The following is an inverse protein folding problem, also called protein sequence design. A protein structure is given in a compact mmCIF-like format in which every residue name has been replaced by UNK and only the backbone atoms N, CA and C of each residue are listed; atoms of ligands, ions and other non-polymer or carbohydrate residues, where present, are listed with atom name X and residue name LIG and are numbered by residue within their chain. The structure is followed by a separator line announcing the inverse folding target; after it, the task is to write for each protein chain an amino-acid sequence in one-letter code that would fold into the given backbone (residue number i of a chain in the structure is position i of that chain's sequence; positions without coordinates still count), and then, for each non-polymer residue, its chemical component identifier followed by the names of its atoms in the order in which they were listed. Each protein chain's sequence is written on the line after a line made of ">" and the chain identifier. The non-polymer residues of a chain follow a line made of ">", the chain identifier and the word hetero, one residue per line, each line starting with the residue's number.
data_IF_428899893960
#
_entry.id   IF_428899893960
#
_cell.length_a   1.000
_cell.length_b   1.000
_cell.length_c   1.000
_cell.angle_alpha   90.00
_cell.angle_beta   90.00
_cell.angle_gamma   90.00
#
_symmetry.space_group_name_H-M   'P 1'
#
loop_
_entity.id
_entity.type
_entity.pdbx_description
1 polymer ?
#
# COMPACT_ATOMS: atom_id res chain seq x y z
N UNK A 1 -29.48 -30.10 9.69
CA UNK A 1 -29.18 -30.59 8.97
C UNK A 1 -28.97 -29.90 7.47
N UNK A 2 -28.30 -30.14 7.25
CA UNK A 2 -27.33 -29.36 5.66
C UNK A 2 -28.40 -30.77 4.77
N UNK A 3 -29.24 -30.05 3.50
CA UNK A 3 -29.84 -30.39 2.46
C UNK A 3 -28.63 -31.05 1.78
N UNK A 4 -29.20 -31.85 0.51
CA UNK A 4 -28.01 -32.22 -0.09
C UNK A 4 -27.85 -31.58 -1.44
N UNK A 5 -28.54 -30.34 -1.60
CA UNK A 5 -28.63 -29.36 -2.00
C UNK A 5 -27.34 -28.76 -1.82
N UNK A 6 -27.56 -28.18 -0.12
CA UNK A 6 -26.66 -27.41 0.59
C UNK A 6 -24.86 -27.25 0.77
N UNK A 7 -25.16 -29.19 0.01
CA UNK A 7 -23.58 -29.74 0.87
C UNK A 7 -22.96 -29.21 -0.77
N UNK A 8 -23.93 -29.85 -2.13
CA UNK A 8 -23.33 -29.81 -3.28
C UNK A 8 -22.98 -28.13 -3.83
N UNK A 9 -24.04 -27.28 -3.30
CA UNK A 9 -23.69 -26.01 -3.31
C UNK A 9 -22.39 -25.76 -2.94
N UNK A 10 -21.90 -26.03 -1.81
CA UNK A 10 -20.82 -25.54 -0.88
C UNK A 10 -19.63 -25.86 -1.39
N UNK A 11 -20.09 -27.02 -1.90
CA UNK A 11 -18.48 -28.08 -2.86
C UNK A 11 -18.71 -27.12 -4.01
N UNK A 12 -19.19 -26.87 -4.69
CA UNK A 12 -18.81 -26.08 -5.83
C UNK A 12 -18.63 -24.60 -5.57
N UNK A 13 -18.99 -24.01 -4.72
CA UNK A 13 -18.54 -22.87 -4.34
C UNK A 13 -16.90 -22.83 -3.82
N UNK A 14 -16.64 -24.23 -2.84
CA UNK A 14 -15.25 -23.96 -3.09
C UNK A 14 -14.10 -24.40 -3.84
N UNK A 15 -14.85 -25.42 -4.88
CA UNK A 15 -13.90 -25.49 -6.56
C UNK A 15 -13.49 -24.49 -6.91
N UNK A 16 -15.00 -23.39 -6.69
CA UNK A 16 -14.62 -22.33 -7.62
C UNK A 16 -13.82 -21.08 -7.00
N UNK A 17 -13.87 -21.04 -5.43
CA UNK A 17 -12.78 -20.50 -4.85
C UNK A 17 -11.45 -20.36 -4.63
N UNK A 18 -11.38 -22.12 -5.03
CA UNK A 18 -10.18 -22.96 -5.03
C UNK A 18 -9.29 -22.41 -6.75
N UNK A 19 -9.74 -22.78 -7.74
CA UNK A 19 -9.71 -22.84 -9.08
C UNK A 19 -9.29 -21.11 -9.08
N UNK A 20 -9.86 -20.17 -8.58
CA UNK A 20 -9.69 -18.47 -8.56
C UNK A 20 -8.83 -18.59 -7.94
N UNK A 21 -8.41 -18.90 -6.82
CA UNK A 21 -7.12 -18.42 -6.08
C UNK A 21 -5.81 -19.18 -6.44
N UNK A 22 -5.91 -20.45 -6.91
CA UNK A 22 -4.69 -20.95 -7.94
C UNK A 22 -4.45 -20.28 -9.01
N UNK A 23 -5.45 -19.55 -10.00
CA UNK A 23 -5.19 -19.06 -10.82
C UNK A 23 -4.44 -17.58 -10.94
N UNK A 24 -5.11 -16.63 -9.27
CA UNK A 24 -4.18 -15.61 -8.60
C UNK A 24 -2.83 -15.82 -8.25
N UNK A 25 -2.37 -17.40 -7.87
CA UNK A 25 -1.07 -17.28 -7.63
C UNK A 25 -0.71 -18.00 -8.52
N UNK A 26 -0.97 -18.32 -9.33
CA UNK A 26 0.21 -18.96 -10.67
C UNK A 26 1.24 -18.09 -11.06
N UNK A 27 1.13 -16.18 -11.55
CA UNK A 27 1.78 -15.85 -11.98
C UNK A 27 2.88 -15.29 -11.00
N UNK A 28 2.69 -15.26 -9.42
CA UNK A 28 3.76 -15.55 -8.64
C UNK A 28 4.33 -16.28 -8.29
N UNK A 29 3.75 -18.02 -8.56
CA UNK A 29 4.97 -18.66 -8.87
C UNK A 29 5.58 -18.91 -9.91
N UNK A 30 5.50 -18.46 -11.16
CA UNK A 30 6.18 -18.48 -12.21
C UNK A 30 7.01 -17.72 -12.31
N UNK A 31 7.02 -15.99 -11.90
CA UNK A 31 7.75 -15.25 -11.43
C UNK A 31 9.03 -15.58 -10.53
N UNK A 32 8.58 -16.17 -9.29
CA UNK A 32 8.93 -16.77 -8.68
C UNK A 32 10.00 -17.78 -8.91
N UNK A 33 9.81 -18.52 -9.57
CA UNK A 33 10.49 -20.03 -10.51
C UNK A 33 11.77 -19.61 -11.64
N UNK A 34 10.91 -18.57 -11.74
CA UNK A 34 11.85 -18.22 -13.27
C UNK A 34 12.83 -17.35 -12.65
N UNK A 35 12.92 -16.13 -11.22
CA UNK A 35 13.83 -15.44 -10.57
C UNK A 35 14.93 -16.54 -10.11
N UNK A 36 15.08 -17.59 -9.96
CA UNK A 36 16.06 -18.46 -9.67
C UNK A 36 16.31 -19.78 -10.75
N UNK A 37 15.76 -19.67 -11.84
CA UNK A 37 16.31 -20.82 -13.12
C UNK A 37 17.01 -20.17 -13.83
N UNK A 38 18.34 -21.28 -14.21
CA UNK A 38 18.76 -20.73 -15.27
C UNK A 38 18.39 -20.22 -17.06
N UNK A 39 18.47 -19.62 -17.19
CA UNK A 39 17.96 -18.61 -18.60
C UNK A 39 17.97 -19.79 -19.95
N UNK A 40 19.18 -20.84 -19.73
CA UNK A 40 18.72 -21.79 -20.55
C UNK A 40 17.77 -22.92 -20.45
N UNK A 41 17.45 -23.00 -19.20
CA UNK A 41 16.15 -24.28 -19.11
C UNK A 41 15.11 -23.29 -19.33
N UNK A 42 15.50 -22.27 -18.97
CA UNK A 42 13.85 -21.46 -19.29
C UNK A 42 13.73 -21.57 -20.81
N UNK A 43 14.49 -21.41 -21.93
CA UNK A 43 14.59 -21.59 -23.04
C UNK A 43 13.90 -22.88 -23.72
N UNK A 44 14.23 -24.03 -23.10
CA UNK A 44 13.51 -25.31 -23.17
C UNK A 44 12.10 -25.64 -23.30
N UNK A 45 12.19 -24.99 -21.40
CA UNK A 45 10.65 -25.44 -21.34
C UNK A 45 10.08 -23.98 -20.42
N UNK A 46 9.73 -22.87 -21.08
CA UNK A 46 8.80 -21.98 -21.00
C UNK A 46 7.70 -22.20 -19.54
N UNK A 47 7.28 -23.25 -19.33
CA UNK A 47 6.27 -23.70 -18.71
C UNK A 47 6.44 -24.25 -17.21
N UNK A 48 7.92 -24.99 -17.19
CA UNK A 48 8.08 -25.71 -16.25
C UNK A 48 8.11 -24.73 -14.45
N UNK A 49 7.48 -24.97 -13.50
CA UNK A 49 7.57 -24.14 -12.74
C UNK A 49 8.61 -24.32 -11.34
N UNK A 50 8.95 -25.67 -11.54
CA UNK A 50 10.10 -26.65 -10.70
C UNK A 50 11.72 -26.23 -11.33
N UNK A 51 12.36 -25.49 -11.46
CA UNK A 51 13.84 -25.50 -12.08
C UNK A 51 14.53 -26.95 -11.76
N UNK A 52 15.43 -27.53 -11.98
CA UNK A 52 16.60 -28.60 -12.33
C UNK A 52 17.63 -28.11 -11.58
N UNK A 53 18.10 -27.31 -11.56
CA UNK A 53 19.22 -26.20 -10.88
C UNK A 53 18.61 -24.74 -10.52
N UNK A 54 19.06 -24.47 -9.44
CA UNK A 54 18.81 -22.88 -8.59
C UNK A 54 19.94 -22.44 -8.93
N UNK A 55 19.72 -21.11 -9.44
CA UNK A 55 20.76 -19.92 -10.09
C UNK A 55 20.69 -18.38 -9.11
N UNK A 56 21.68 -18.57 -8.28
CA UNK A 56 20.89 -17.06 -7.63
C UNK A 56 21.51 -15.85 -8.18
N UNK A 57 22.31 -16.01 -9.30
CA UNK A 57 23.55 -15.05 -9.76
C UNK A 57 22.45 -13.64 -9.49
N UNK A 58 21.08 -13.56 -10.63
CA UNK A 58 20.30 -12.38 -10.35
C UNK A 58 20.10 -11.85 -9.12
N UNK A 59 19.91 -12.25 -8.37
CA UNK A 59 19.71 -11.73 -6.82
C UNK A 59 21.05 -11.14 -6.10
N UNK A 60 22.40 -12.13 -6.37
CA UNK A 60 23.68 -11.31 -6.06
C UNK A 60 24.11 -10.27 -6.72
N UNK A 61 23.22 -10.06 -7.72
CA UNK A 61 23.47 -8.75 -8.67
C UNK A 61 22.80 -7.53 -8.09
N UNK A 62 21.44 -7.81 -8.25
CA UNK A 62 20.65 -6.72 -7.39
C UNK A 62 20.90 -6.44 -6.54
N UNK A 63 21.28 -7.45 -5.33
CA UNK A 63 22.24 -6.83 -3.51
C UNK A 63 23.29 -6.05 -4.03
N UNK A 64 24.03 -6.32 -5.07
CA UNK A 64 25.67 -5.46 -5.31
C UNK A 64 24.98 -4.03 -5.80
N UNK A 65 23.61 -3.66 -6.29
CA UNK A 65 23.67 -2.61 -6.63
C UNK A 65 23.23 -1.05 -5.67
N UNK A 66 23.32 -0.15 -5.58
CA UNK A 66 23.58 0.75 -4.61
C UNK A 66 22.42 1.59 -5.25
N UNK A 67 22.10 1.57 -5.76
CA UNK A 67 20.04 2.02 -6.77
C UNK A 67 19.36 1.31 -5.80
N UNK A 68 19.45 0.33 -5.19
CA UNK A 68 18.28 -0.60 -5.12
C UNK A 68 18.54 -0.24 -3.30
N UNK A 69 19.13 -0.25 -2.80
CA UNK A 69 19.48 0.12 -1.14
C UNK A 69 18.90 1.41 -0.79
N UNK A 70 19.37 2.43 -1.82
CA UNK A 70 18.63 3.71 -2.15
C UNK A 70 17.14 3.59 -2.60
N UNK A 71 16.50 3.05 -3.08
CA UNK A 71 15.10 2.64 -3.11
C UNK A 71 14.32 2.05 -2.11
N UNK A 72 14.81 0.90 -1.48
CA UNK A 72 14.18 0.64 -0.42
C UNK A 72 14.20 2.20 0.83
N UNK A 73 15.24 2.19 0.88
CA UNK A 73 15.19 3.75 2.27
C UNK A 73 14.05 4.84 1.33
N UNK A 74 14.33 5.07 0.18
CA UNK A 74 13.55 5.80 0.06
C UNK A 74 11.71 5.19 0.17
N UNK A 75 11.53 3.79 -0.15
CA UNK A 75 10.25 3.73 -0.06
C UNK A 75 9.88 3.55 1.70
N UNK A 76 10.85 3.12 2.40
CA UNK A 76 10.67 2.68 3.78
C UNK A 76 10.07 4.57 4.54
N UNK A 77 11.12 5.05 4.20
CA UNK A 77 10.85 6.36 4.94
C UNK A 77 9.74 6.80 4.18
N UNK A 78 8.87 7.13 3.07
CA UNK A 78 7.94 7.14 2.18
C UNK A 78 6.72 6.45 3.18
N UNK A 79 6.74 5.28 2.96
CA UNK A 79 5.67 4.31 3.82
C UNK A 79 5.88 4.74 5.14
N UNK A 80 6.85 5.10 6.19
CA UNK A 80 6.46 5.06 7.63
C UNK A 80 5.87 6.52 7.50
N UNK A 81 6.54 7.43 7.25
CA UNK A 81 6.72 9.08 7.26
C UNK A 81 4.49 9.11 6.78
N UNK A 82 4.48 8.45 5.27
CA UNK A 82 3.51 9.21 4.91
C UNK A 82 2.04 8.11 5.33
N UNK A 83 2.40 7.07 6.22
CA UNK A 83 1.06 6.84 6.89
C UNK A 83 1.17 7.25 8.24
N UNK A 84 2.39 7.92 9.08
CA UNK A 84 2.17 8.19 10.55
C UNK A 84 1.52 9.94 10.07
N UNK A 85 1.72 10.56 9.00
CA UNK A 85 1.59 12.11 8.39
C UNK A 85 -0.18 11.70 8.72
N UNK A 86 -0.85 10.60 7.75
CA UNK A 86 -2.10 9.96 7.20
C UNK A 86 -2.53 9.95 8.61
N UNK A 87 -1.83 8.76 9.17
CA UNK A 87 -3.10 8.52 10.60
C UNK A 87 -3.46 9.75 11.69
N UNK A 88 -1.84 10.55 11.85
CA UNK A 88 -2.29 11.69 12.04
C UNK A 88 -3.51 12.68 11.90
N UNK A 89 -3.37 12.64 10.66
CA UNK A 89 -4.37 14.04 10.01
C UNK A 89 -5.71 13.26 9.94
N UNK A 90 -5.62 11.99 9.63
CA UNK A 90 -7.18 11.46 9.55
C UNK A 90 -7.85 11.51 11.20
N UNK A 91 -7.25 11.43 12.30
CA UNK A 91 -7.80 11.55 13.28
C UNK A 91 -7.74 13.09 13.75
N UNK A 92 -6.86 13.61 13.90
CA UNK A 92 -7.76 15.45 14.50
C UNK A 92 -8.62 15.62 13.21
N UNK A 93 -8.62 15.75 11.96
CA UNK A 93 -9.92 15.92 11.30
C UNK A 93 -11.08 15.59 11.42
N UNK A 94 -11.21 13.99 11.50
CA UNK A 94 -12.17 12.73 11.60
C UNK A 94 -12.98 13.14 13.14
N UNK A 95 -12.20 13.17 14.27
CA UNK A 95 -12.88 13.64 15.43
C UNK A 95 -13.60 14.44 15.74
N UNK A 96 -13.53 15.94 15.22
CA UNK A 96 -14.44 17.31 15.50
C UNK A 96 -15.85 16.85 14.62
N UNK A 97 -15.55 16.18 12.99
CA UNK A 97 -16.04 16.72 11.85
C UNK A 97 -17.17 14.81 12.64
N UNK A 98 -17.06 14.27 13.74
CA UNK A 98 -17.94 12.79 13.49
C UNK A 98 -18.89 13.89 14.94
N UNK A 99 -18.44 15.50 15.57
CA UNK A 99 -19.63 15.69 16.57
C UNK A 99 -20.58 16.82 16.10
N UNK A 100 -21.98 15.89 16.36
CA UNK A 100 -23.04 16.96 15.66
C UNK A 100 -23.43 18.38 15.83
N UNK A 101 -22.99 18.90 17.02
CA UNK A 101 -22.82 19.86 17.33
C UNK A 101 -22.05 21.35 16.68
N UNK A 102 -21.00 20.43 15.89
CA UNK A 102 -19.76 21.42 15.42
C UNK A 102 -20.62 22.22 14.21
N UNK A 103 -20.06 23.41 14.61
CA UNK A 103 -20.72 25.01 13.96
C UNK A 103 -20.20 24.71 12.19
N UNK A 104 -20.65 24.70 11.79
CA UNK A 104 -20.52 24.62 9.95
C UNK A 104 -20.06 23.20 9.49
N UNK A 105 -20.62 22.21 10.32
CA UNK A 105 -19.95 21.08 9.83
C UNK A 105 -20.56 20.50 8.73
N UNK A 106 -21.60 20.51 8.50
CA UNK A 106 -22.44 20.61 7.46
C UNK A 106 -21.59 20.92 5.70
N UNK A 107 -21.36 22.63 6.30
CA UNK A 107 -20.50 22.89 4.98
C UNK A 107 -19.15 22.45 4.79
N UNK A 108 -18.32 22.11 5.84
CA UNK A 108 -17.22 21.79 5.87
C UNK A 108 -17.26 20.16 5.02
N UNK A 109 -18.10 19.28 5.24
CA UNK A 109 -18.67 18.31 4.53
C UNK A 109 -18.87 17.94 3.31
N UNK A 110 -19.62 19.12 2.75
CA UNK A 110 -19.55 19.33 1.56
C UNK A 110 -18.87 19.47 0.81
N UNK A 111 -17.93 20.80 1.78
CA UNK A 111 -16.48 20.38 0.99
C UNK A 111 -15.74 19.74 0.59
N UNK A 112 -15.60 18.76 1.38
CA UNK A 112 -14.40 17.73 1.84
C UNK A 112 -15.19 16.67 0.65
N UNK A 113 -16.60 16.60 0.35
CA UNK A 113 -17.38 15.74 -0.31
C UNK A 113 -16.80 15.78 -2.37
N UNK A 114 -17.26 17.18 -1.98
CA UNK A 114 -17.05 18.14 -3.31
C UNK A 114 -15.75 17.47 -3.82
N UNK A 115 -14.52 17.63 -3.22
CA UNK A 115 -12.90 17.23 -3.63
C UNK A 115 -12.65 15.55 -3.93
N UNK A 116 -13.85 15.12 -3.88
CA UNK A 116 -13.85 13.57 -4.16
C UNK A 116 -14.23 13.29 -5.80
N UNK A 117 -14.97 14.53 -6.23
CA UNK A 117 -15.63 14.68 -7.58
C UNK A 117 -14.64 15.26 -8.92
N UNK A 118 -14.03 16.78 -7.64
CA UNK A 118 -13.22 17.62 -8.73
C UNK A 118 -12.11 17.51 -7.97
N UNK A 119 -11.11 17.09 -8.72
CA UNK A 119 -9.92 16.98 -9.11
C UNK A 119 -9.02 18.13 -9.83
N UNK A 120 -7.93 18.98 -9.51
CA UNK A 120 -7.40 20.02 -10.64
C UNK A 120 -6.61 19.34 -11.54
N UNK A 121 -6.47 18.14 -11.26
CA UNK A 121 -5.68 17.25 -12.35
C UNK A 121 -3.76 17.84 -11.97
N UNK A 122 -3.26 16.61 -12.89
CA UNK A 122 -1.51 16.68 -13.15
C UNK A 122 -1.11 18.42 -13.33
N UNK A 123 -1.45 19.03 -14.29
CA UNK A 123 -0.51 19.96 -14.34
C UNK A 123 -0.89 21.78 -12.98
N UNK A 124 -1.80 21.55 -12.62
CA UNK A 124 -2.33 22.64 -11.76
C UNK A 124 -1.42 22.17 -9.98
N UNK A 125 -1.54 20.16 -9.82
CA UNK A 125 -0.61 19.32 -8.81
C UNK A 125 0.84 19.82 -9.12
N UNK A 126 1.41 19.72 -9.86
CA UNK A 126 2.98 20.10 -10.74
C UNK A 126 3.48 21.08 -10.27
N UNK A 127 2.42 22.27 -10.31
CA UNK A 127 2.82 23.68 -10.48
C UNK A 127 2.61 24.00 -8.76
N UNK A 128 1.38 23.23 -7.76
CA UNK A 128 1.64 23.18 -6.57
C UNK A 128 2.59 23.34 -5.79
N UNK A 129 3.30 21.90 -6.53
CA UNK A 129 4.65 20.86 -5.53
C UNK A 129 5.80 22.07 -6.06
N UNK A 130 5.70 22.55 -7.27
CA UNK A 130 6.88 23.82 -7.39
C UNK A 130 6.69 25.13 -6.94
N UNK A 131 5.64 25.41 -6.49
CA UNK A 131 5.06 26.53 -5.74
C UNK A 131 5.70 26.55 -4.04
N UNK A 132 5.23 25.41 -3.45
CA UNK A 132 5.95 25.17 -2.48
C UNK A 132 6.85 24.51 -1.86
N UNK A 133 8.16 24.60 -3.11
CA UNK A 133 9.28 24.01 -2.58
C UNK A 133 9.53 23.03 -2.34
N UNK A 134 8.72 22.04 -2.61
CA UNK A 134 8.75 20.64 -2.60
C UNK A 134 9.26 19.61 -3.29
N UNK A 135 9.40 20.37 -4.72
CA UNK A 135 9.74 19.52 -5.74
C UNK A 135 11.36 18.44 -5.73
N UNK A 136 11.64 17.74 -6.27
CA UNK A 136 12.66 16.67 -5.83
C UNK A 136 13.16 17.02 -4.59
N UNK A 137 12.12 16.63 -3.65
CA UNK A 137 12.19 15.84 -1.96
C UNK A 137 11.25 14.69 -2.13
N UNK A 138 11.63 14.09 -0.98
CA UNK A 138 10.35 12.87 -0.85
C UNK A 138 8.93 13.40 0.16
N UNK A 139 9.35 14.78 0.28
CA UNK A 139 7.80 15.21 0.51
C UNK A 139 7.08 15.72 -0.56
N UNK A 140 7.46 15.79 -1.78
CA UNK A 140 6.22 15.59 -3.18
C UNK A 140 5.44 14.23 -3.34
N UNK A 141 6.03 13.20 -2.49
CA UNK A 141 5.39 12.08 -2.77
C UNK A 141 4.79 11.50 -1.72
N UNK A 142 4.91 12.33 -0.23
CA UNK A 142 4.36 12.34 1.09
C UNK A 142 3.13 12.79 1.09
N UNK A 143 2.81 14.32 0.80
CA UNK A 143 2.50 15.35 1.42
C UNK A 143 0.73 15.17 0.29
N UNK A 144 1.19 15.21 -0.85
CA UNK A 144 -0.12 15.82 -1.85
C UNK A 144 -1.11 13.86 -1.51
N UNK A 145 -0.59 12.96 -1.09
CA UNK A 145 -1.63 11.94 -0.57
C UNK A 145 -1.91 11.83 1.36
N UNK A 146 -1.23 12.75 1.77
CA UNK A 146 -1.54 12.69 3.28
C UNK A 146 -2.75 12.42 4.19
N UNK A 147 -4.23 12.94 3.10
CA UNK A 147 -5.03 13.11 3.57
C UNK A 147 -6.41 12.71 2.28
N UNK A 148 -6.85 11.99 2.20
CA UNK A 148 -7.82 11.25 1.59
C UNK A 148 -9.27 11.87 2.06
N UNK A 149 -10.16 12.17 1.64
CA UNK A 149 -11.87 12.94 2.05
C UNK A 149 -12.53 11.56 1.81
N UNK A 150 -12.31 10.42 0.87
CA UNK A 150 -12.74 9.25 1.39
C UNK A 150 -12.76 8.30 2.45
N UNK A 151 -11.38 8.29 2.99
CA UNK A 151 -10.68 7.89 4.43
C UNK A 151 -10.80 8.47 5.26
N UNK A 152 -11.31 10.01 4.58
CA UNK A 152 -11.77 11.28 6.31
C UNK A 152 -13.32 10.47 6.25
N UNK A 153 -14.20 10.46 5.82
CA UNK A 153 -15.27 10.27 5.69
C UNK A 153 -16.16 9.06 6.84
N UNK A 154 -14.85 7.65 6.05
CA UNK A 154 -14.62 6.87 6.58
C UNK A 154 -14.75 6.47 7.92
N UNK A 155 -13.71 6.80 8.01
CA UNK A 155 -12.80 7.16 9.65
C UNK A 155 -14.00 8.15 10.35
N UNK A 156 -14.34 9.44 9.89
CA UNK A 156 -15.15 10.11 10.86
C UNK A 156 -16.85 9.26 11.19
N UNK A 157 -17.23 8.30 10.11
CA UNK A 157 -18.57 7.72 10.55
C UNK A 157 -18.77 6.27 11.58
N UNK A 158 -17.20 6.03 11.59
CA UNK A 158 -16.51 4.92 12.42
C UNK A 158 -16.64 5.39 13.94
N UNK A 159 -16.23 7.00 13.86
CA UNK A 159 -16.32 7.33 15.43
C UNK A 159 -17.32 7.97 15.66
N UNK A 160 -18.08 8.36 14.40
CA UNK A 160 -19.58 8.71 14.72
C UNK A 160 -20.11 7.42 15.57
N UNK A 161 -19.77 6.22 15.12
CA UNK A 161 -20.75 5.14 16.38
C UNK A 161 -20.44 4.70 17.37
N UNK A 162 -18.83 5.36 17.91
CA UNK A 162 -18.94 5.16 19.44
C UNK A 162 -20.20 6.24 20.05
N UNK A 163 -20.86 5.16 21.40
CA UNK A 163 -21.55 5.91 21.98
C UNK A 163 -20.94 7.00 22.69
N UNK A 164 -21.81 7.92 22.45
CA UNK A 164 -21.53 9.38 23.15
C UNK A 164 -21.06 9.72 24.88
N UNK A 165 -22.22 8.61 25.35
CA UNK A 165 -22.16 8.09 26.95
C UNK A 165 -20.84 8.13 27.09
N UNK A 166 -19.91 7.67 26.55
CA UNK A 166 -18.55 7.13 26.67
C UNK A 166 -17.76 8.31 26.63
N UNK A 167 -17.56 9.31 25.85
CA UNK A 167 -17.59 10.98 25.90
C UNK A 167 -17.78 11.74 27.03
N UNK A 168 -19.10 11.59 27.32
CA UNK A 168 -19.76 12.50 28.30
C UNK A 168 -19.61 12.33 30.33
N UNK A 169 -19.26 11.05 30.24
CA UNK A 169 -18.86 10.23 31.37
C UNK A 169 -17.01 10.91 31.31
N UNK A 170 -16.36 10.90 30.98
CA UNK A 170 -15.16 11.77 30.54
C UNK A 170 -15.19 12.82 31.24
N UNK A 171 -15.52 13.55 30.13
CA UNK A 171 -15.79 15.08 30.62
C UNK A 171 -16.61 15.21 31.63
N UNK A 172 -17.64 14.46 32.41
CA UNK A 172 -17.84 14.70 34.18
C UNK A 172 -16.92 14.42 35.15
N UNK A 173 -15.81 13.48 34.29
CA UNK A 173 -14.31 13.42 35.34
C UNK A 173 -13.56 13.97 35.21
N UNK A 174 -13.84 15.15 34.23
CA UNK A 174 -12.64 16.79 33.94
C UNK A 174 -12.00 16.10 33.25
N UNK A 175 -12.12 15.40 32.27
CA UNK A 175 -11.20 14.99 30.92
C UNK A 175 -11.82 16.06 30.06
N UNK A 176 -10.75 16.81 29.29
CA UNK A 176 -10.75 18.02 27.59
C UNK A 176 -10.98 16.88 26.72
N UNK A 177 -10.90 17.41 25.83
CA UNK A 177 -11.53 17.01 24.71
C UNK A 177 -10.47 15.99 23.90
N UNK A 178 -8.93 16.69 24.04
CA UNK A 178 -7.75 16.49 23.88
C UNK A 178 -7.50 14.62 24.13
N UNK A 179 -8.12 15.13 25.76
CA UNK A 179 -7.98 13.82 26.50
C UNK A 179 -8.52 12.51 26.23
N UNK A 180 -9.95 13.05 25.70
CA UNK A 180 -11.33 12.36 25.55
C UNK A 180 -10.35 11.63 24.28
N UNK A 181 -9.89 12.19 22.98
CA UNK A 181 -9.53 12.22 21.97
C UNK A 181 -8.48 10.81 22.17
N UNK A 182 -7.60 11.21 22.66
CA UNK A 182 -5.83 10.13 22.64
C UNK A 182 -6.37 9.20 23.92
N UNK A 183 -7.74 9.09 25.03
CA UNK A 183 -7.35 8.37 25.97
C UNK A 183 -9.02 7.44 25.84
N UNK A 184 -9.78 7.79 25.16
CA UNK A 184 -10.98 6.73 24.81
C UNK A 184 -11.05 6.68 22.80
N UNK A 185 -11.79 7.64 22.56
CA UNK A 185 -11.30 7.72 21.44
C UNK A 185 -10.35 6.95 19.88
N UNK A 186 -9.29 7.29 20.60
CA UNK A 186 -7.88 6.80 19.67
C UNK A 186 -7.75 5.15 19.80
N UNK A 187 -7.92 4.68 20.94
CA UNK A 187 -8.17 3.34 22.22
C UNK A 187 -9.03 2.39 21.29
N UNK A 188 -10.54 3.18 21.42
CA UNK A 188 -11.92 2.03 20.65
C UNK A 188 -11.69 2.51 18.87
N UNK A 189 -10.89 3.23 18.47
CA UNK A 189 -10.88 3.39 17.18
C UNK A 189 -9.69 2.10 16.66
N UNK A 190 -9.21 1.67 17.22
CA UNK A 190 -7.81 0.70 17.04
C UNK A 190 -7.99 -0.09 15.65
N UNK A 191 -9.37 -0.62 15.75
CA UNK A 191 -9.85 -1.48 14.76
C UNK A 191 -9.62 -0.49 12.80
N UNK A 192 -10.28 0.34 13.37
CA UNK A 192 -10.54 1.35 12.07
C UNK A 192 -8.71 1.60 11.88
N UNK A 193 -8.22 2.83 12.70
CA UNK A 193 -6.71 3.03 12.39
C UNK A 193 -5.96 1.78 11.66
N UNK A 194 -5.97 0.54 12.64
CA UNK A 194 -5.34 -0.67 11.73
C UNK A 194 -5.71 -0.60 10.09
N UNK A 195 -6.87 -0.99 9.72
CA UNK A 195 -7.52 -0.41 8.71
C UNK A 195 -6.61 -0.10 7.11
N UNK A 196 -6.62 1.44 8.18
CA UNK A 196 -6.16 2.77 7.59
C UNK A 196 -4.86 2.54 7.34
N UNK A 197 -3.86 2.41 8.43
CA UNK A 197 -2.53 2.00 8.46
C UNK A 197 -2.05 0.93 7.20
N UNK A 198 -2.84 -0.03 7.11
CA UNK A 198 -2.62 -1.08 6.17
C UNK A 198 -2.76 -0.57 4.77
N UNK A 199 -4.00 0.37 4.23
CA UNK A 199 -4.64 1.13 3.12
C UNK A 199 -3.39 1.64 2.89
N UNK A 200 -2.88 2.35 3.53
CA UNK A 200 -1.95 3.77 3.42
C UNK A 200 -0.77 3.25 3.33
N UNK A 201 0.16 2.15 4.55
CA UNK A 201 0.87 1.56 3.68
C UNK A 201 1.16 0.93 2.53
N UNK A 202 0.11 0.15 2.13
CA UNK A 202 0.20 -0.31 0.84
C UNK A 202 0.14 0.26 -0.25
N UNK A 203 -0.57 1.59 -0.20
CA UNK A 203 -0.74 2.54 -1.44
C UNK A 203 1.10 3.62 -1.78
N UNK A 204 1.20 3.78 -0.80
CA UNK A 204 2.54 4.52 -0.27
C UNK A 204 4.21 3.72 -0.15
N UNK A 205 3.85 2.44 0.01
CA UNK A 205 5.10 1.09 -0.87
C UNK A 205 5.00 1.26 -2.37
N UNK A 206 3.38 1.01 -2.96
CA UNK A 206 3.77 1.08 -4.61
C UNK A 206 3.55 2.60 -5.28
N UNK A 207 4.22 3.94 -4.26
CA UNK A 207 4.31 5.11 -5.29
C UNK A 207 5.59 4.75 -6.52
N UNK A 208 5.18 4.95 -7.29
CA UNK A 208 6.07 5.34 -8.71
C UNK A 208 5.89 6.30 -9.13
N UNK A 209 4.37 6.70 -10.02
CA UNK A 209 3.23 7.78 -10.56
C UNK A 209 4.10 9.28 -10.12
N UNK A 210 4.15 9.63 -8.58
CA UNK A 210 4.18 10.75 -8.19
C UNK A 210 5.84 10.74 -8.10
N UNK A 211 6.69 9.95 -8.11
CA UNK A 211 8.15 9.97 -8.43
C UNK A 211 8.89 10.12 -9.94
N UNK A 212 7.83 9.48 -11.05
CA UNK A 212 8.20 10.28 -11.93
C UNK A 212 7.89 11.71 -12.29
N UNK A 213 6.48 11.97 -11.76
CA UNK A 213 6.45 13.34 -12.41
C UNK A 213 7.05 14.43 -11.27
N UNK A 214 7.48 14.28 -9.99
CA UNK A 214 7.74 15.41 -9.23
C UNK A 214 8.88 15.33 -8.68
N UNK A 215 10.08 14.01 -9.46
CA UNK A 215 11.62 14.25 -9.24
C UNK A 215 12.16 13.65 -10.42
N UNK A 216 13.40 14.54 -9.99
CA UNK A 216 14.49 13.93 -11.66
C UNK A 216 15.49 13.30 -11.19
N UNK A 217 15.85 13.28 -9.77
CA UNK A 217 17.10 12.79 -9.09
C UNK A 217 16.84 11.51 -8.91
N UNK A 218 17.55 10.56 -9.83
CA UNK A 218 17.56 8.95 -9.25
C UNK A 218 17.64 8.52 -7.47
N UNK A 219 18.58 9.65 -7.05
CA UNK A 219 18.77 8.96 -5.16
C UNK A 219 17.51 9.54 -4.68
N UNK A 220 16.71 9.54 -5.47
CA UNK A 220 14.80 10.04 -4.44
C UNK A 220 13.85 9.33 -5.27
N UNK A 221 14.49 7.85 -5.78
CA UNK A 221 13.35 7.22 -6.67
C UNK A 221 13.30 6.23 -5.60
N UNK A 222 11.78 5.84 -5.11
CA UNK A 222 11.13 4.92 -4.32
C UNK A 222 11.49 3.31 -5.19
N UNK A 223 11.90 2.34 -4.45
CA UNK A 223 12.08 0.55 -5.08
C UNK A 223 11.02 0.54 -6.44
N UNK A 224 9.48 1.01 -6.05
CA UNK A 224 8.60 0.66 -7.76
C UNK A 224 9.04 1.41 -8.91
N UNK A 225 9.70 2.69 -8.61
CA UNK A 225 9.51 3.54 -9.62
C UNK A 225 10.97 2.49 -10.53
N UNK A 226 12.23 2.25 -9.80
CA UNK A 226 13.23 1.40 -9.96
C UNK A 226 13.02 0.21 -10.67
N UNK A 227 12.16 -0.46 -10.20
CA UNK A 227 11.52 -1.60 -10.94
C UNK A 227 10.88 -1.53 -12.00
N UNK A 228 9.63 -0.60 -12.07
CA UNK A 228 9.30 -0.23 -13.78
C UNK A 228 9.94 0.22 -14.26
N UNK A 229 11.21 0.64 -13.80
CA UNK A 229 12.91 1.34 -15.20
C UNK A 229 13.32 -0.29 -15.40
N UNK A 230 13.53 -1.04 -14.95
CA UNK A 230 14.23 -2.18 -14.93
C UNK A 230 13.10 -3.39 -15.56
N UNK A 231 11.65 -3.04 -15.76
CA UNK A 231 10.52 -3.77 -16.46
C UNK A 231 10.65 -3.43 -17.75
N UNK A 232 9.78 -2.57 -17.34
CA UNK A 232 9.11 -2.02 -18.59
C UNK A 232 9.88 -0.99 -19.65
N UNK A 233 11.06 -0.35 -18.93
CA UNK A 233 12.06 0.00 -20.36
C UNK A 233 12.90 -0.82 -20.61
N UNK A 234 13.32 -0.92 -21.76
CA UNK A 234 14.20 -1.71 -22.61
C UNK A 234 15.64 -2.17 -22.19
N UNK A 235 15.64 -1.79 -20.68
CA UNK A 235 16.85 -2.41 -20.28
C UNK A 235 17.76 -1.61 -19.65
N UNK A 236 17.98 -0.16 -19.82
CA UNK A 236 18.73 0.44 -18.94
C UNK A 236 19.86 0.42 -17.95
N UNK A 237 18.90 0.25 -16.62
CA UNK A 237 19.34 0.06 -15.10
C UNK A 237 19.59 -1.62 -15.12
N UNK A 238 18.59 -2.25 -15.62
CA UNK A 238 18.89 -4.19 -16.17
C UNK A 238 20.25 -4.66 -16.99
N UNK A 239 20.85 -3.53 -17.83
CA UNK A 239 21.48 -3.77 -18.84
C UNK A 239 22.86 -3.08 -17.90
N UNK A 240 22.78 -2.34 -17.27
CA UNK A 240 23.96 -1.77 -16.39
C UNK A 240 24.11 -2.95 -15.04
N UNK A 241 22.92 -3.55 -14.92
CA UNK A 241 23.11 -4.62 -13.81
C UNK A 241 24.64 -5.73 -14.30
N UNK A 242 23.86 -6.16 -15.65
CA UNK A 242 24.14 -7.29 -16.48
C UNK A 242 25.90 -6.90 -16.54
N UNK A 243 26.72 -5.63 -17.29
CA UNK A 243 27.88 -5.23 -17.37
C UNK A 243 28.74 -5.22 -16.14
N UNK A 244 28.33 -5.60 -15.19
CA UNK A 244 29.02 -5.29 -13.87
C UNK A 244 29.79 -6.59 -13.68
N UNK A 245 28.98 -7.49 -14.00
CA UNK A 245 29.79 -9.11 -13.63
C UNK A 245 30.05 -10.06 -14.51
N UNK A 246 29.65 -10.32 -15.90
CA UNK A 246 29.86 -11.12 -17.42
C UNK A 246 29.68 -12.43 -16.48
N UNK A 247 28.02 -12.69 -15.70
CA UNK A 247 28.27 -13.58 -15.17
C UNK A 247 26.94 -14.70 -15.91
N UNK A 248 26.38 -14.29 -17.12
CA UNK A 248 25.68 -15.40 -17.93
C UNK A 248 24.23 -15.07 -17.19
N UNK A 249 24.13 -14.18 -16.34
CA UNK A 249 22.62 -14.05 -15.76
C UNK A 249 22.38 -12.77 -17.18
N UNK A 250 20.82 -13.01 -17.09
CA UNK A 250 20.05 -12.65 -18.37
C UNK A 250 19.33 -11.39 -17.62
N UNK A 251 18.78 -10.35 -18.56
CA UNK A 251 18.03 -9.29 -18.43
C UNK A 251 16.45 -10.07 -17.84
N UNK A 252 16.07 -10.96 -18.06
CA UNK A 252 15.21 -11.62 -18.26
C UNK A 252 14.85 -12.44 -16.69
N UNK A 253 16.57 -12.87 -16.10
CA UNK A 253 16.27 -13.28 -14.96
C UNK A 253 16.62 -11.80 -13.64
N UNK A 254 17.16 -11.10 -14.14
CA UNK A 254 17.36 -10.10 -13.10
C UNK A 254 15.73 -9.61 -13.08
N UNK A 255 14.86 -9.29 -13.97
CA UNK A 255 13.24 -8.95 -14.29
C UNK A 255 12.59 -9.56 -13.22
N UNK A 256 12.78 -10.61 -13.49
CA UNK A 256 11.73 -11.56 -12.59
C UNK A 256 12.16 -11.59 -11.08
N UNK A 257 13.66 -11.63 -10.57
CA UNK A 257 14.28 -11.47 -9.65
C UNK A 257 14.10 -10.27 -8.78
N UNK A 258 13.87 -9.15 -9.49
CA UNK A 258 13.49 -7.60 -8.95
C UNK A 258 12.25 -7.72 -8.52
N UNK A 259 11.40 -8.25 -9.12
CA UNK A 259 9.69 -8.07 -9.12
C UNK A 259 9.30 -8.87 -7.82
N UNK A 260 10.08 -10.13 -7.41
CA UNK A 260 10.12 -10.79 -5.95
C UNK A 260 10.85 -9.84 -5.31
N UNK A 261 12.37 -9.19 -5.37
CA UNK A 261 12.49 -8.52 -4.41
C UNK A 261 11.96 -7.36 -4.32
N UNK A 262 11.29 -6.80 -4.77
CA UNK A 262 9.96 -5.65 -4.65
C UNK A 262 8.91 -5.80 -3.74
N UNK A 263 8.49 -7.33 -3.74
CA UNK A 263 7.07 -7.52 -3.69
C UNK A 263 7.33 -8.32 -2.09
N UNK A 264 8.29 -9.10 -1.64
CA UNK A 264 8.90 -9.77 -0.71
C UNK A 264 8.16 -9.08 0.91
N UNK A 265 8.40 -7.61 0.76
CA UNK A 265 8.35 -7.24 2.20
C UNK A 265 6.69 -6.81 1.78
N UNK A 266 6.06 -6.79 1.10
CA UNK A 266 4.40 -7.06 1.38
C UNK A 266 3.54 -7.99 1.98
N UNK A 267 4.65 -9.20 0.85
CA UNK A 267 4.10 -10.41 1.23
C UNK A 267 4.13 -10.79 2.71
N UNK A 268 5.68 -10.72 3.13
CA UNK A 268 6.14 -11.21 5.06
C UNK A 268 5.21 -9.98 5.13
N UNK A 269 4.41 -8.72 5.04
CA UNK A 269 3.84 -7.80 6.66
C UNK A 269 2.37 -8.33 6.35
N UNK A 270 2.12 -8.91 5.13
CA UNK A 270 0.30 -9.55 4.79
C UNK A 270 -0.21 -10.16 6.08
N UNK A 271 0.45 -11.64 6.57
CA UNK A 271 -0.61 -12.06 7.48
C UNK A 271 -0.50 -11.69 8.83
N UNK A 272 0.26 -10.94 9.07
CA UNK A 272 0.30 -9.92 10.04
C UNK A 272 -0.73 -8.92 10.28
N UNK A 273 -1.03 -8.56 9.19
CA UNK A 273 -2.25 -7.47 8.75
C UNK A 273 -3.52 -8.05 8.49
N UNK A 274 -3.72 -9.13 7.98
CA UNK A 274 -4.75 -9.95 7.79
C UNK A 274 -5.81 -10.27 9.28
N UNK A 275 -4.94 -10.25 10.61
CA UNK A 275 -6.28 -10.41 11.46
C UNK A 275 -6.91 -9.27 11.57
N UNK A 276 -6.02 -8.04 11.90
CA UNK A 276 -6.75 -6.35 11.85
C UNK A 276 -8.14 -6.13 11.17
N UNK A 277 -7.67 -6.83 9.65
CA UNK A 277 -8.33 -6.86 8.57
C UNK A 277 -9.83 -7.17 8.71
N UNK A 278 -9.60 -9.00 9.24
CA UNK A 278 -11.31 -9.52 9.72
C UNK A 278 -12.05 -8.87 10.50
N UNK A 279 -11.22 -8.20 11.35
CA UNK A 279 -11.89 -7.55 12.68
C UNK A 279 -12.87 -6.30 12.31
N UNK A 280 -12.01 -5.23 11.38
CA UNK A 280 -12.14 -4.01 11.01
C UNK A 280 -13.56 -4.21 9.84
N UNK A 281 -13.60 -4.80 9.14
CA UNK A 281 -14.77 -4.97 7.91
C UNK A 281 -16.02 -5.97 8.65
N UNK A 282 -15.78 -6.93 9.48
CA UNK A 282 -16.84 -7.64 10.25
C UNK A 282 -18.09 -6.20 11.03
N UNK A 283 -17.28 -5.36 11.38
CA UNK A 283 -17.91 -3.97 11.78
C UNK A 283 -18.69 -2.95 11.12
N UNK A 284 -18.55 -3.48 9.96
CA UNK A 284 -18.82 -2.34 8.93
C UNK A 284 -20.24 -3.22 8.06
N UNK A 285 -20.20 -4.48 8.32
CA UNK A 285 -21.26 -5.46 7.82
C UNK A 285 -22.33 -5.57 8.80
N UNK A 286 -22.41 -5.44 9.92
CA UNK A 286 -23.09 -5.84 11.21
C UNK A 286 -24.29 -4.93 11.03
N UNK A 287 -24.32 -3.80 10.52
CA UNK A 287 -25.44 -3.04 10.18
C UNK A 287 -26.23 -3.13 9.11
N UNK A 288 -26.92 -4.11 8.51
CA UNK A 288 -27.88 -4.59 7.14
C UNK A 288 -29.15 -5.42 8.46
#
# INVERSE_FOLDING_TARGET
>A
MQSFGDKVFDLLNYIIVTLFALACLFPFFYVASFSVTPYSEYLQNPLKLIPNEIELGAYKQILQMPLMWTGYKNTIIITVVGVALNIFLLIISAYPLSKKDLKGRNLIMVLITFTMFFNGGLIPNFYLIKTLDIYNTLWSMILPGALGAYNLILMKNFISAIPESLEESAVIDGANEIRVLFSIIVPLSKPAIATFVIFHAVTQWNTFFSAIIYTSKRSLWPLMLILREMVVEDGGIAKDAMDMNNTGVTVFTIKMAIIIFATLPILLIYPFMQKYFMKGVLVGSIKG
#
